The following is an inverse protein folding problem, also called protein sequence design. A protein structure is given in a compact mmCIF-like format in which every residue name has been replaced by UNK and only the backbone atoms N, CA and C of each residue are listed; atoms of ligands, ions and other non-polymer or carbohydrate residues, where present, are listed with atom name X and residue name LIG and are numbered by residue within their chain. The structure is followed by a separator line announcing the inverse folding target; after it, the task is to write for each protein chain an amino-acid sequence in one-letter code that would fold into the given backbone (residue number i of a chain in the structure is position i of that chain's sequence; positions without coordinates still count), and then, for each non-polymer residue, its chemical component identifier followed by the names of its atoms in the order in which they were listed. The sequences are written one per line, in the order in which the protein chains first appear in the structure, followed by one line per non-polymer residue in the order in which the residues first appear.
data_IF_957756023079
#
_entry.id   IF_957756023079
#
_cell.length_a   1.000
_cell.length_b   1.000
_cell.length_c   1.000
_cell.angle_alpha   90.00
_cell.angle_beta   90.00
_cell.angle_gamma   90.00
#
_symmetry.space_group_name_H-M   'P 1'
#
loop_
_entity.id
_entity.type
_entity.pdbx_description
1 polymer ?
#
# COMPACT_ATOMS: atom_id res chain seq x y z
N UNK A 1 11.72 12.71 -19.45
CA UNK A 1 10.40 12.80 -18.91
C UNK A 1 10.25 11.90 -17.46
N UNK A 2 9.42 12.53 -16.38
CA UNK A 2 9.14 12.33 -15.26
C UNK A 2 9.27 10.88 -15.60
N UNK A 3 9.61 9.95 -15.03
CA UNK A 3 8.67 8.47 -14.88
C UNK A 3 7.73 8.58 -14.28
N UNK A 4 6.45 8.42 -14.54
CA UNK A 4 5.05 8.15 -13.66
C UNK A 4 5.52 6.90 -13.00
N UNK A 5 5.06 6.86 -11.32
CA UNK A 5 4.68 6.57 -10.62
C UNK A 5 3.44 5.59 -10.55
N UNK A 6 3.62 4.03 -10.87
CA UNK A 6 3.06 3.20 -10.90
C UNK A 6 2.29 2.73 -9.52
N UNK A 7 1.16 2.76 -9.11
CA UNK A 7 0.93 2.91 -7.90
C UNK A 7 -0.55 1.84 -7.57
N UNK A 8 -0.60 0.52 -6.19
CA UNK A 8 -1.51 -0.37 -6.20
C UNK A 8 -2.16 0.60 -4.77
N UNK A 9 -3.32 0.32 -4.78
CA UNK A 9 -4.03 0.79 -3.77
C UNK A 9 -4.72 -0.60 -2.81
N UNK A 10 -4.11 -0.90 -2.05
CA UNK A 10 -4.99 -2.44 -1.36
C UNK A 10 -5.52 -1.64 -0.14
N UNK A 11 -6.82 -1.64 0.20
CA UNK A 11 -7.79 -1.47 1.73
C UNK A 11 -9.32 -1.98 0.94
N UNK A 12 -9.72 -2.54 1.94
CA UNK A 12 -11.18 -3.25 2.30
C UNK A 12 -12.30 -2.21 2.25
N UNK A 13 -11.58 -1.33 2.98
CA UNK A 13 -13.04 -0.29 2.72
C UNK A 13 -12.76 0.72 1.69
N UNK A 14 -14.30 0.95 0.67
CA UNK A 14 -14.31 1.55 -0.52
C UNK A 14 -14.04 2.81 -0.14
N UNK A 15 -14.77 3.58 0.88
CA UNK A 15 -14.35 4.98 1.16
C UNK A 15 -12.75 5.52 1.35
N UNK A 16 -11.98 4.77 2.00
CA UNK A 16 -10.42 5.10 2.19
C UNK A 16 -10.04 4.57 0.29
N UNK A 17 -10.40 3.69 -0.35
CA UNK A 17 -9.55 3.58 -1.37
C UNK A 17 -9.83 4.60 -2.66
N UNK A 18 -11.05 4.88 -2.44
CA UNK A 18 -11.67 6.28 -3.35
C UNK A 18 -11.31 7.52 -2.82
N UNK A 19 -10.84 7.63 -1.55
CA UNK A 19 -10.15 9.05 -0.96
C UNK A 19 -8.88 9.00 -1.31
N UNK A 20 -7.93 7.85 -0.98
CA UNK A 20 -6.58 7.99 -1.39
C UNK A 20 -6.77 7.93 -3.19
N UNK A 21 -7.55 7.43 -3.77
CA UNK A 21 -7.67 7.50 -5.92
C UNK A 21 -7.56 8.69 -5.82
N UNK A 22 -8.90 9.43 -5.19
CA UNK A 22 -9.13 10.96 -5.62
C UNK A 22 -7.54 11.85 -5.10
N UNK A 23 -6.95 11.39 -3.68
CA UNK A 23 -6.12 12.00 -3.53
C UNK A 23 -5.11 12.22 -4.68
N UNK A 24 -4.95 11.05 -4.94
CA UNK A 24 -3.76 10.91 -6.30
C UNK A 24 -4.03 11.35 -7.90
N UNK A 25 -4.78 11.53 -7.73
CA UNK A 25 -5.86 11.75 -9.34
C UNK A 25 -5.30 13.18 -9.76
N UNK A 26 -5.10 13.98 -8.86
CA UNK A 26 -4.29 15.53 -9.35
C UNK A 26 -3.02 15.20 -8.91
N UNK A 27 -1.96 14.50 -9.27
CA UNK A 27 -0.50 14.20 -9.30
C UNK A 27 -0.17 13.45 -10.66
N UNK A 28 -0.07 14.86 -11.00
CA UNK A 28 0.88 14.44 -12.79
C UNK A 28 1.64 13.22 -13.41
N UNK A 29 2.32 12.50 -11.64
CA UNK A 29 3.55 11.66 -11.97
C UNK A 29 3.14 10.65 -11.68
N UNK A 30 1.65 10.68 -10.87
CA UNK A 30 1.12 9.19 -10.59
C UNK A 30 0.13 8.96 -11.38
N UNK A 31 0.26 7.19 -11.45
CA UNK A 31 -0.73 5.95 -11.94
C UNK A 31 -1.26 5.33 -11.32
N UNK A 32 -2.64 5.19 -10.87
CA UNK A 32 -3.43 4.03 -10.68
C UNK A 32 -3.51 3.12 -11.14
N UNK A 33 -2.49 1.88 -10.97
CA UNK A 33 -2.50 0.58 -11.76
C UNK A 33 -3.52 0.14 -11.44
N UNK A 34 -4.12 0.01 -10.43
CA UNK A 34 -4.96 -1.04 -10.09
C UNK A 34 -5.34 -1.20 -8.38
N UNK A 35 -6.62 -1.84 -7.99
CA UNK A 35 -6.81 -1.58 -6.48
C UNK A 35 -7.30 -2.91 -6.12
N UNK A 36 -6.89 -3.76 -4.79
CA UNK A 36 -7.30 -4.60 -4.38
C UNK A 36 -7.82 -4.83 -2.84
N UNK A 37 -8.64 -5.67 -2.54
CA UNK A 37 -10.17 -5.30 -1.23
C UNK A 37 -9.26 -6.17 -0.04
N UNK A 38 -8.52 -7.02 -0.99
CA UNK A 38 -8.01 -8.36 0.38
C UNK A 38 -6.68 -8.78 -0.11
N UNK A 39 -6.11 -9.49 0.82
CA UNK A 39 -4.30 -9.65 0.99
C UNK A 39 -4.24 -10.07 -0.61
N UNK A 40 -5.26 -11.81 -0.40
CA UNK A 40 -5.09 -12.42 -1.92
C UNK A 40 -5.00 -11.49 -3.18
N UNK A 41 -6.32 -11.17 -3.49
CA UNK A 41 -6.00 -10.29 -4.64
C UNK A 41 -5.02 -8.87 -4.75
N UNK A 42 -4.73 -8.47 -3.52
CA UNK A 42 -3.38 -7.83 -3.67
C UNK A 42 -2.36 -8.27 -3.86
N UNK A 43 -1.91 -9.95 -3.69
CA UNK A 43 -0.68 -10.26 -4.06
C UNK A 43 -0.83 -10.75 -5.36
N UNK A 44 -1.79 -11.26 -6.27
CA UNK A 44 -1.94 -11.16 -7.03
C UNK A 44 -2.35 -9.77 -8.61
N UNK A 45 -2.34 -8.98 -7.67
CA UNK A 45 -2.43 -7.81 -8.39
C UNK A 45 -1.23 -7.41 -8.91
N UNK A 46 -0.59 -7.31 -7.28
CA UNK A 46 1.02 -7.25 -7.79
C UNK A 46 1.75 -8.08 -8.68
N UNK A 47 2.03 -9.30 -8.85
CA UNK A 47 2.37 -10.18 -9.38
C UNK A 47 2.12 -10.01 -11.31
N UNK A 48 0.79 -9.18 -11.26
CA UNK A 48 0.25 -8.64 -12.43
C UNK A 48 0.95 -7.35 -12.89
N UNK A 49 0.78 -6.77 -12.40
CA UNK A 49 0.87 -4.89 -12.89
C UNK A 49 2.20 -4.74 -12.02
N UNK A 50 2.92 -5.07 -11.50
CA UNK A 50 4.45 -4.79 -10.79
C UNK A 50 4.31 -3.35 -10.69
N UNK A 51 3.99 -2.65 -9.47
CA UNK A 51 3.76 -1.20 -9.25
C UNK A 51 5.04 -1.33 -9.00
N UNK A 52 5.13 0.36 -9.22
CA UNK A 52 6.24 0.72 -7.98
C UNK A 52 6.19 1.11 -6.77
N UNK A 53 5.22 1.26 -6.80
CA UNK A 53 4.91 1.42 -4.86
C UNK A 53 3.20 0.94 -5.14
N UNK A 54 3.36 0.41 -3.57
CA UNK A 54 2.03 -0.28 -3.06
C UNK A 54 1.73 0.69 -1.67
N UNK A 55 0.43 0.78 -1.67
CA UNK A 55 -0.20 1.41 -0.16
C UNK A 55 -1.26 0.15 0.28
N UNK A 56 -0.57 -0.15 1.17
CA UNK A 56 -1.27 -1.24 1.67
C UNK A 56 -1.96 -1.47 3.48
N UNK A 57 -3.16 -1.37 3.45
CA UNK A 57 -4.27 -1.76 4.32
C UNK A 57 -3.10 -2.90 5.01
N UNK A 58 -3.21 -2.10 6.78
CA UNK A 58 -2.59 -3.10 7.74
C UNK A 58 -4.28 -4.39 8.26
N UNK A 59 -5.19 -3.97 8.06
CA UNK A 59 -6.31 -4.94 8.47
C UNK A 59 -6.89 -4.99 6.73
N UNK A 60 -6.48 -6.44 6.25
CA UNK A 60 -7.68 -6.85 5.32
C UNK A 60 -8.11 -7.93 5.61
N UNK A 61 -9.15 -8.31 4.97
CA UNK A 61 -10.29 -9.39 5.31
C UNK A 61 -10.20 -11.07 6.14
N UNK A 62 -9.25 -11.18 4.57
CA UNK A 62 -8.80 -12.31 4.74
C UNK A 62 -7.20 -12.71 5.43
N UNK A 63 -5.97 -11.92 5.22
CA UNK A 63 -4.50 -12.08 5.90
C UNK A 63 -4.63 -10.46 6.24
N UNK A 64 -3.71 -10.45 7.29
CA UNK A 64 -3.23 -9.11 7.76
C UNK A 64 -1.97 -8.84 6.39
N UNK A 65 -2.18 -7.02 6.60
CA UNK A 65 -1.24 -6.75 5.21
C UNK A 65 0.09 -6.90 5.53
N UNK A 66 0.73 -6.92 6.60
CA UNK A 66 2.02 -7.19 6.90
C UNK A 66 2.59 -8.99 6.42
N UNK A 67 1.54 -9.87 6.24
CA UNK A 67 1.83 -11.02 5.78
C UNK A 67 1.62 -11.20 4.07
N UNK A 68 0.83 -10.48 3.92
CA UNK A 68 0.60 -9.94 2.29
C UNK A 68 1.82 -9.70 1.87
N UNK A 69 2.25 -8.23 2.39
CA UNK A 69 3.58 -7.69 2.09
C UNK A 69 4.91 -8.76 2.40
N UNK A 70 4.82 -9.79 3.28
CA UNK A 70 5.70 -10.74 3.39
C UNK A 70 5.84 -11.76 2.09
N UNK A 71 4.76 -11.99 1.80
CA UNK A 71 4.60 -12.94 0.73
C UNK A 71 5.20 -12.53 -0.59
N UNK A 72 4.90 -10.97 -1.09
CA UNK A 72 5.03 -10.24 -1.84
C UNK A 72 7.09 -10.28 -2.04
N UNK A 73 7.41 -9.41 -0.88
CA UNK A 73 8.90 -9.38 -0.83
C UNK A 73 9.31 -10.62 -1.01
N UNK A 74 8.82 -11.87 -0.68
CA UNK A 74 9.69 -13.10 -1.07
C UNK A 74 9.90 -13.34 -2.34
N UNK A 75 8.69 -13.11 -3.41
CA UNK A 75 8.90 -13.24 -5.10
C UNK A 75 9.23 -11.99 -5.17
N UNK A 76 9.31 -10.84 -5.01
CA UNK A 76 9.35 -9.69 -5.20
C UNK A 76 10.64 -8.85 -4.60
N UNK A 77 11.45 -9.01 -4.38
CA UNK A 77 13.07 -8.49 -3.13
C UNK A 77 12.70 -7.37 -3.26
N UNK A 78 12.80 -6.17 -3.96
CA UNK A 78 12.50 -5.29 -4.71
C UNK A 78 11.60 -4.08 -4.47
N UNK A 79 10.70 -4.48 -4.06
CA UNK A 79 9.01 -4.09 -4.68
C UNK A 79 8.85 -3.26 -3.26
N UNK A 80 8.08 -2.42 -3.32
CA UNK A 80 7.88 -0.95 -2.76
C UNK A 80 6.80 -0.70 -1.83
N UNK A 81 6.42 -1.12 -0.50
CA UNK A 81 5.29 -1.30 -0.31
C UNK A 81 5.41 -0.52 1.48
N UNK A 82 3.76 0.37 1.46
CA UNK A 82 3.84 1.23 3.09
C UNK A 82 2.72 0.75 3.35
N UNK A 83 2.62 0.65 4.41
CA UNK A 83 1.69 0.58 5.22
C UNK A 83 1.04 1.36 5.39
N UNK A 84 -0.13 1.47 5.49
CA UNK A 84 -1.13 2.47 6.10
C UNK A 84 -2.56 1.77 6.94
N UNK A 85 -2.53 2.33 7.93
CA UNK A 85 -3.02 1.74 8.92
C UNK A 85 -3.99 2.67 9.84
N UNK A 86 -5.21 2.07 10.48
CA UNK A 86 -5.68 2.77 11.22
C UNK A 86 -5.48 2.50 13.07
N UNK A 87 -4.54 1.32 13.00
CA UNK A 87 -4.45 0.82 13.92
C UNK A 87 -3.42 1.14 14.28
N UNK A 88 -2.65 1.91 15.72
CA UNK A 88 -0.96 1.76 15.52
C UNK A 88 -0.30 1.63 16.67
N UNK A 89 -0.34 0.47 17.17
CA UNK A 89 0.03 -0.34 18.38
C UNK A 89 1.42 -0.73 17.98
N UNK A 90 2.24 -0.60 18.86
CA UNK A 90 3.45 -0.71 18.73
C UNK A 90 4.27 -1.94 18.22
N UNK A 91 3.63 -3.12 18.76
CA UNK A 91 3.58 -4.44 18.00
C UNK A 91 3.48 -4.61 16.47
N UNK A 92 2.56 -3.74 15.95
CA UNK A 92 1.98 -3.34 14.59
C UNK A 92 2.91 -2.55 13.63
N UNK A 93 3.61 -2.09 14.30
CA UNK A 93 4.84 -0.83 13.28
C UNK A 93 5.70 -1.98 13.59
N UNK A 94 6.43 -3.04 14.73
CA UNK A 94 7.50 -4.04 14.65
C UNK A 94 7.12 -4.61 13.78
N UNK A 95 6.37 -5.50 13.95
CA UNK A 95 5.85 -6.18 12.51
C UNK A 95 6.10 -6.18 11.61
N UNK A 96 5.56 -4.81 10.86
CA UNK A 96 5.36 -4.16 9.48
C UNK A 96 7.19 -4.26 9.71
N UNK A 97 7.65 -3.34 10.40
CA UNK A 97 9.34 -3.31 10.18
C UNK A 97 9.85 -4.19 10.03
N UNK A 98 9.61 -5.72 10.96
CA UNK A 98 10.77 -6.95 10.06
C UNK A 98 9.79 -7.16 8.90
N UNK A 99 8.69 -7.10 8.64
CA UNK A 99 8.29 -7.75 6.73
C UNK A 99 8.96 -7.17 5.67
N UNK A 100 9.77 -5.71 6.50
CA UNK A 100 10.22 -5.34 5.10
C UNK A 100 9.53 -4.65 4.20
N UNK A 101 8.45 -3.64 4.85
CA UNK A 101 7.57 -2.48 4.82
C UNK A 101 9.02 -1.23 4.47
N UNK A 102 8.76 -0.50 3.27
CA UNK A 102 9.37 0.91 3.22
C UNK A 102 8.85 1.98 3.72
N UNK A 103 7.74 2.13 4.11
CA UNK A 103 7.56 2.98 5.13
C UNK A 103 5.79 2.40 6.07
N UNK A 104 5.85 2.89 6.66
CA UNK A 104 4.40 3.43 7.45
C UNK A 104 3.11 4.23 8.19
N UNK A 105 2.26 4.71 7.31
CA UNK A 105 1.52 5.90 7.73
C UNK A 105 0.35 5.10 8.65
N UNK A 106 0.07 6.55 9.24
CA UNK A 106 -1.06 6.30 10.47
C UNK A 106 -2.15 6.64 8.72
N UNK A 107 -3.59 6.00 8.92
CA UNK A 107 -4.41 6.63 8.10
C UNK A 107 -5.37 7.94 8.87
N UNK A 108 -4.45 8.58 9.94
CA UNK A 108 -5.47 9.83 11.33
C UNK A 108 -3.76 10.82 10.44
N UNK A 109 -2.80 10.78 9.82
CA UNK A 109 -2.52 12.00 9.44
C UNK A 109 -2.76 12.58 7.75
N UNK A 110 -2.54 13.75 7.80
CA UNK A 110 -2.75 14.61 7.02
C UNK A 110 -2.32 14.13 5.42
N UNK A 111 -3.45 14.11 4.96
CA UNK A 111 -2.85 13.63 3.21
C UNK A 111 -1.57 13.92 2.57
N UNK A 112 -1.32 15.53 2.75
CA UNK A 112 0.24 15.24 2.80
C UNK A 112 1.30 14.68 3.03
N UNK A 113 0.99 13.51 4.09
CA UNK A 113 2.15 13.11 4.55
C UNK A 113 2.23 11.56 3.81
N UNK A 114 0.79 11.24 3.22
CA UNK A 114 0.75 10.00 2.29
C UNK A 114 1.32 10.24 0.84
N UNK A 115 0.78 11.70 0.44
CA UNK A 115 1.23 12.04 -1.06
C UNK A 115 3.51 11.53 -0.72
N UNK A 116 3.71 12.02 0.20
CA UNK A 116 5.34 12.27 0.02
C UNK A 116 5.96 10.83 0.45
N UNK A 117 4.98 10.15 1.27
CA UNK A 117 5.30 8.63 0.51
C UNK A 117 5.78 7.49 0.13
N UNK A 118 5.20 8.37 -0.85
CA UNK A 118 4.66 7.76 -2.53
C UNK A 118 6.01 8.13 -3.25
#
# INVERSE_FOLDING_TARGET
MKKTIRLLIVDDHVMIRLGLAALMADEPDVEIVGEASSAADAIRAYDQLLPDVTLMDGMLPDLHGVEATRAILEKHPGARIILVSINESAEDIHRAIEAGVAGYVPKSQNQEVIMRAV
#
